data_IF_957521452670
#
_entry.id   IF_957521452670
#
_cell.length_a   1.000
_cell.length_b   1.000
_cell.length_c   1.000
_cell.angle_alpha   90.00
_cell.angle_beta   90.00
_cell.angle_gamma   90.00
#
_symmetry.space_group_name_H-M   'P 1'
#
loop_
_entity.id
_entity.type
_entity.pdbx_description
1 polymer ?
#
# COMPACT_ATOMS: atom_id res chain seq x y z
N UNK A 1 -10.60 -25.65 11.65
CA UNK A 1 -10.87 -24.40 11.95
C UNK A 1 -9.30 -24.25 11.52
N UNK A 2 -8.88 -23.42 10.38
CA UNK A 2 -7.18 -23.70 9.61
C UNK A 2 -7.03 -22.19 10.62
N UNK A 3 -5.91 -22.14 11.52
CA UNK A 3 -4.84 -21.42 11.94
C UNK A 3 -4.53 -20.96 11.33
N UNK A 4 -4.78 -18.98 11.24
CA UNK A 4 -4.02 -18.02 10.33
C UNK A 4 -3.36 -17.56 10.75
N UNK A 5 -3.02 -17.74 11.96
CA UNK A 5 -1.59 -16.88 12.75
C UNK A 5 -0.37 -17.28 12.27
N UNK A 6 0.02 -17.82 11.04
CA UNK A 6 1.49 -18.46 10.53
C UNK A 6 2.04 -17.62 9.70
N UNK A 7 1.58 -16.64 9.21
CA UNK A 7 2.12 -15.64 8.41
C UNK A 7 3.17 -14.66 8.69
N UNK A 8 5.14 -14.64 8.20
CA UNK A 8 5.46 -13.65 8.79
C UNK A 8 4.44 -11.96 8.04
N UNK A 9 4.71 -11.38 9.35
CA UNK A 9 4.44 -9.74 9.29
C UNK A 9 5.38 -9.89 7.88
N UNK A 10 5.16 -8.37 6.81
CA UNK A 10 5.35 -7.86 5.84
C UNK A 10 6.74 -7.00 5.79
N UNK A 11 7.97 -7.28 5.36
CA UNK A 11 9.16 -6.66 5.63
C UNK A 11 9.00 -5.24 4.97
N UNK A 12 9.88 -4.29 5.57
CA UNK A 12 9.54 -2.99 4.83
C UNK A 12 9.80 -2.92 3.03
N UNK A 13 10.64 -3.87 2.59
CA UNK A 13 11.31 -4.05 1.27
C UNK A 13 9.72 -4.96 0.51
N UNK A 14 9.15 -5.52 1.20
CA UNK A 14 8.03 -5.92 0.57
C UNK A 14 6.74 -5.10 0.80
N UNK A 15 6.68 -4.12 1.64
CA UNK A 15 5.30 -3.18 1.73
C UNK A 15 6.02 -2.26 0.35
N UNK A 16 7.04 -1.46 0.34
CA UNK A 16 7.26 -0.57 -1.20
C UNK A 16 6.98 -1.37 -2.16
N UNK A 17 7.43 -2.73 -2.31
CA UNK A 17 7.07 -3.39 -3.29
C UNK A 17 5.36 -3.34 -4.31
N UNK A 18 4.85 -3.77 -2.86
CA UNK A 18 2.98 -3.69 -3.31
C UNK A 18 2.76 -1.97 -3.42
N UNK A 19 3.57 -1.71 -2.83
CA UNK A 19 3.08 0.52 -2.91
C UNK A 19 3.56 0.43 -4.28
N UNK A 20 4.97 0.30 -5.30
CA UNK A 20 5.24 0.46 -6.49
C UNK A 20 4.40 0.07 -7.03
N UNK A 21 3.54 -0.79 -6.83
CA UNK A 21 2.64 -1.54 -8.23
C UNK A 21 1.57 -0.33 -8.78
N UNK A 22 1.16 0.38 -7.81
CA UNK A 22 0.12 1.53 -7.60
C UNK A 22 0.94 2.89 -8.63
N UNK A 23 1.93 2.77 -9.12
CA UNK A 23 2.40 3.90 -9.91
C UNK A 23 3.22 3.31 -11.08
N UNK A 24 3.49 1.61 -10.82
CA UNK A 24 3.93 1.16 -12.12
C UNK A 24 3.22 1.03 -13.29
N UNK A 25 3.38 1.33 -14.81
CA UNK A 25 2.35 0.84 -15.77
C UNK A 25 2.33 -0.80 -16.21
N UNK A 26 3.82 -1.46 -15.41
CA UNK A 26 4.20 -2.68 -15.84
C UNK A 26 3.15 -3.90 -14.90
N UNK A 27 2.15 -3.21 -13.77
CA UNK A 27 1.70 -4.00 -13.14
C UNK A 27 -0.08 -3.25 -12.85
N UNK A 28 -0.47 -2.49 -14.27
CA UNK A 28 -1.69 -1.61 -14.64
C UNK A 28 -3.13 -3.21 -14.52
N UNK A 29 -2.45 -4.42 -14.32
CA UNK A 29 -4.00 -5.51 -14.26
C UNK A 29 -4.78 -5.00 -13.29
N UNK A 30 -6.00 -4.76 -13.02
CA UNK A 30 -6.94 -4.26 -11.96
C UNK A 30 -6.98 -5.81 -11.06
N UNK A 31 -6.59 -6.83 -11.56
CA UNK A 31 -6.23 -7.83 -10.67
C UNK A 31 -5.04 -7.72 -9.22
N UNK A 32 -3.63 -7.40 -9.63
CA UNK A 32 -2.48 -7.30 -9.50
C UNK A 32 -2.70 -5.92 -8.26
N UNK A 33 -3.43 -4.78 -8.40
CA UNK A 33 -3.81 -3.38 -8.37
C UNK A 33 -4.39 -3.93 -6.78
N UNK A 34 -5.34 -4.57 -7.03
CA UNK A 34 -6.57 -4.75 -6.10
C UNK A 34 -5.53 -5.66 -4.74
N UNK A 35 -5.19 -6.79 -5.47
CA UNK A 35 -4.24 -7.59 -4.24
C UNK A 35 -3.28 -7.23 -4.04
N UNK A 36 -2.66 -5.94 -4.25
CA UNK A 36 -1.88 -5.16 -3.64
C UNK A 36 -2.20 -4.23 -2.79
N UNK A 37 -3.70 -3.41 -2.60
CA UNK A 37 -4.40 -2.76 -2.05
C UNK A 37 -4.81 -3.34 -0.58
N UNK A 38 -5.21 -4.72 -0.86
CA UNK A 38 -6.13 -5.78 0.17
C UNK A 38 -4.62 -6.13 1.12
N UNK A 39 -3.88 -6.89 0.28
CA UNK A 39 -2.74 -6.87 0.91
C UNK A 39 -1.99 -5.45 2.10
N UNK A 40 -2.27 -5.08 1.78
CA UNK A 40 -1.22 -3.29 2.14
C UNK A 40 -2.11 -3.32 4.03
N UNK A 41 -3.87 -3.17 3.04
CA UNK A 41 -4.69 -2.99 4.07
C UNK A 41 -5.00 -4.00 5.26
N UNK A 42 -4.44 -5.21 4.93
CA UNK A 42 -4.49 -5.89 5.35
C UNK A 42 -3.09 -6.15 6.69
N UNK A 43 -2.03 -6.17 5.98
CA UNK A 43 -0.74 -5.54 6.92
C UNK A 43 -1.33 -4.52 7.85
N UNK A 44 -1.20 -3.21 7.51
CA UNK A 44 -1.76 -1.83 8.96
C UNK A 44 -2.34 -2.48 9.45
N UNK A 45 -4.11 -2.87 9.15
CA UNK A 45 -5.28 -3.63 9.99
C UNK A 45 -4.22 -4.49 11.37
N UNK A 46 -3.10 -5.50 11.14
CA UNK A 46 -2.14 -6.36 11.75
C UNK A 46 -1.92 -5.79 12.19
N UNK A 47 -1.12 -4.36 12.43
CA UNK A 47 0.19 -3.56 13.19
C UNK A 47 -0.64 -2.57 13.75
N UNK A 48 -1.68 -1.71 13.27
CA UNK A 48 -2.07 -0.40 14.00
C UNK A 48 -3.37 -0.59 14.06
N UNK A 49 -4.19 -1.77 14.09
CA UNK A 49 -5.72 -1.69 13.79
C UNK A 49 -6.56 -0.94 13.29
N UNK A 50 -7.69 -0.75 13.28
CA UNK A 50 -8.46 -0.15 12.39
C UNK A 50 -8.01 1.18 12.22
N UNK A 51 -7.55 2.07 12.63
CA UNK A 51 -6.99 3.76 12.37
C UNK A 51 -5.86 3.87 11.63
N UNK A 52 -5.01 2.81 11.53
CA UNK A 52 -3.89 2.30 10.45
C UNK A 52 -4.16 2.18 9.51
N UNK A 53 -5.24 1.14 9.52
CA UNK A 53 -6.05 0.45 8.04
C UNK A 53 -6.72 1.96 7.62
N UNK A 54 -7.47 2.59 8.12
CA UNK A 54 -7.93 3.54 7.39
C UNK A 54 -6.72 4.80 7.23
N UNK A 55 -6.05 5.32 7.62
CA UNK A 55 -5.11 6.11 7.65
C UNK A 55 -3.81 5.30 6.06
N UNK A 56 -3.83 4.32 5.92
CA UNK A 56 -2.87 3.62 4.80
C UNK A 56 -4.04 3.71 3.73
N UNK A 57 -5.55 3.18 3.66
CA UNK A 57 -6.11 3.68 2.56
C UNK A 57 -6.47 4.61 2.41
N UNK A 58 -6.67 5.79 3.25
CA UNK A 58 -6.62 7.05 2.80
C UNK A 58 -5.14 7.61 1.61
N UNK A 59 -4.39 7.26 2.32
CA UNK A 59 -3.19 7.72 1.25
C UNK A 59 -2.72 6.56 0.11
N UNK A 60 -3.31 5.43 0.27
CA UNK A 60 -3.56 4.64 -0.92
C UNK A 60 -4.34 5.54 -1.92
N UNK A 61 -5.47 5.38 -2.11
CA UNK A 61 -6.72 6.32 -2.33
C UNK A 61 -5.99 7.44 -3.13
N UNK A 62 -5.53 8.15 -2.26
CA UNK A 62 -4.60 9.57 -2.91
C UNK A 62 -3.38 9.42 -3.60
N UNK A 63 -2.92 8.39 -3.66
CA UNK A 63 -1.86 8.20 -4.48
C UNK A 63 -2.30 7.75 -6.04
N UNK A 64 -3.36 6.74 -6.05
CA UNK A 64 -4.11 6.07 -7.26
C UNK A 64 -4.74 7.64 -8.10
N UNK A 65 -5.27 8.23 -7.30
CA UNK A 65 -6.18 9.19 -7.83
C UNK A 65 -4.85 10.47 -8.59
N UNK A 66 -3.95 10.33 -7.45
CA UNK A 66 -2.77 11.71 -8.29
C UNK A 66 -2.04 11.19 -9.52
N UNK A 67 -1.87 9.61 -9.93
CA UNK A 67 -1.52 8.82 -10.78
C UNK A 67 -2.25 8.84 -12.22
N UNK A 68 -3.23 8.79 -11.64
CA UNK A 68 -4.48 8.33 -13.23
C UNK A 68 -4.64 10.05 -13.59
N UNK A 69 -4.45 11.27 -12.67
CA UNK A 69 -4.14 12.42 -13.33
C UNK A 69 -3.02 13.17 -13.60
N UNK A 70 -1.62 12.31 -13.29
CA UNK A 70 -0.28 12.84 -13.88
C UNK A 70 -0.09 13.81 -13.56
N UNK A 71 -0.65 14.25 -12.00
CA UNK A 71 -0.16 15.71 -11.54
C UNK A 71 0.86 15.81 -10.83
N UNK A 72 1.55 14.95 -9.83
CA UNK A 72 2.34 15.15 -9.27
C UNK A 72 3.84 14.72 -9.97
N UNK A 73 4.96 15.36 -9.38
CA UNK A 73 6.00 14.90 -10.03
C UNK A 73 6.81 14.00 -9.11
N UNK A 74 7.82 13.31 -10.06
CA UNK A 74 8.74 12.08 -9.18
C UNK A 74 9.21 12.25 -8.00
N UNK A 75 9.20 13.46 -7.64
CA UNK A 75 9.26 13.40 -5.81
C UNK A 75 8.14 13.98 -4.76
N UNK A 76 7.22 13.97 -5.29
CA UNK A 76 6.05 14.22 -4.75
C UNK A 76 5.46 12.49 -4.67
N UNK A 77 5.66 11.54 -5.94
CA UNK A 77 5.30 10.41 -5.88
C UNK A 77 6.05 9.55 -5.13
N UNK A 78 7.78 9.66 -4.48
CA UNK A 78 8.12 9.44 -3.90
C UNK A 78 8.09 9.39 -2.47
N UNK A 79 7.55 10.39 -1.80
CA UNK A 79 7.15 11.38 -0.22
C UNK A 79 5.67 10.16 -0.58
N UNK A 80 5.05 10.31 -0.89
CA UNK A 80 3.84 9.48 -0.57
C UNK A 80 3.99 8.14 -1.06
N UNK A 81 4.74 7.67 -1.59
CA UNK A 81 5.13 5.92 -0.98
C UNK A 81 5.59 5.71 0.01
N UNK A 82 6.46 6.47 0.46
CA UNK A 82 7.05 6.82 1.95
C UNK A 82 6.48 6.44 2.97
N UNK A 83 5.13 7.68 2.14
CA UNK A 83 4.39 7.51 3.70
C UNK A 83 3.71 6.48 4.15
N UNK A 84 2.84 6.11 2.93
CA UNK A 84 2.12 5.13 2.73
C UNK A 84 2.95 3.80 2.98
N UNK A 85 4.22 3.73 3.15
CA UNK A 85 5.27 2.88 3.52
C UNK A 85 5.35 2.55 5.32
N UNK A 86 5.41 3.88 5.82
CA UNK A 86 5.62 4.24 7.18
C UNK A 86 4.42 3.76 7.67
N UNK A 87 3.10 4.35 7.36
CA UNK A 87 1.74 4.19 7.87
C UNK A 87 1.67 2.56 7.71
N UNK A 88 1.95 2.21 7.07
CA UNK A 88 1.79 0.62 7.15
C UNK A 88 2.24 -0.14 8.21
N UNK A 89 3.50 0.42 8.34
CA UNK A 89 4.66 -0.25 9.10
C UNK A 89 4.34 0.42 10.95
N UNK A 90 3.49 1.27 11.41
CA UNK A 90 3.23 1.98 12.49
C UNK A 90 2.75 0.88 13.13
#
# INVERSE_FOLDING_TARGET
MSNLSGLPSLTKKQIEGYVAIFTNVAFRDKPTEQKAYDTLLKEAFARGGQDTRYAAQELIDELKMEHRRNILSTGDFKRMRENITNTVLA
#
